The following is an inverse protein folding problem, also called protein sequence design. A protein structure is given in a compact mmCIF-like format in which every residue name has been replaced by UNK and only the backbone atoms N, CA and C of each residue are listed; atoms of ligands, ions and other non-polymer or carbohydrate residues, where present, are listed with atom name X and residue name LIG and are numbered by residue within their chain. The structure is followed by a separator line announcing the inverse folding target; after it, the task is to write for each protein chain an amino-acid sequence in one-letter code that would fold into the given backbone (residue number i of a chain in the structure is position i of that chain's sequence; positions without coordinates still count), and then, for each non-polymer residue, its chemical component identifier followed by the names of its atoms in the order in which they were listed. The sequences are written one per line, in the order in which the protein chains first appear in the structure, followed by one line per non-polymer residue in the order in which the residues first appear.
data_IF_591564917558
#
_entry.id   IF_591564917558
#
_cell.length_a   1.000
_cell.length_b   1.000
_cell.length_c   1.000
_cell.angle_alpha   90.00
_cell.angle_beta   90.00
_cell.angle_gamma   90.00
#
_symmetry.space_group_name_H-M   'P 1'
#
loop_
_entity.id
_entity.type
_entity.pdbx_description
1 polymer ?
#
# COMPACT_ATOMS: atom_id res chain seq x y z
N UNK A 1 1.25 -15.35 7.65
CA UNK A 1 1.82 -14.63 6.71
C UNK A 1 3.01 -14.04 6.71
N UNK A 2 4.27 -14.32 5.62
CA UNK A 2 5.16 -14.12 5.01
C UNK A 2 5.82 -12.65 5.15
N UNK A 3 6.47 -12.09 5.73
CA UNK A 3 7.14 -10.98 5.34
C UNK A 3 8.51 -11.29 4.15
N UNK A 4 8.63 -10.40 3.56
CA UNK A 4 9.71 -10.44 2.11
C UNK A 4 9.72 -9.29 2.43
N UNK A 5 11.85 -8.80 2.49
CA UNK A 5 12.37 -7.70 2.38
C UNK A 5 12.50 -7.29 1.12
N UNK A 6 12.90 -8.18 0.34
CA UNK A 6 13.46 -8.06 -1.38
C UNK A 6 12.27 -9.18 -1.99
N UNK A 7 12.08 -8.82 -3.60
CA UNK A 7 11.44 -9.20 -4.19
C UNK A 7 12.36 -9.98 -5.30
N UNK A 8 12.33 -11.39 -5.16
CA UNK A 8 12.65 -12.23 -6.72
C UNK A 8 12.10 -11.90 -7.70
N UNK A 9 12.81 -12.02 -8.87
CA UNK A 9 12.39 -12.07 -9.65
C UNK A 9 11.27 -13.64 -10.53
N UNK A 10 11.40 -14.45 -9.77
CA UNK A 10 11.16 -16.23 -9.80
C UNK A 10 9.68 -16.30 -8.32
N UNK A 11 9.60 -15.36 -7.78
CA UNK A 11 8.87 -15.84 -6.94
C UNK A 11 7.40 -15.56 -7.62
N UNK A 12 6.72 -16.74 -6.85
CA UNK A 12 5.13 -16.86 -7.76
C UNK A 12 4.12 -16.35 -7.17
N UNK A 13 3.69 -14.98 -7.25
CA UNK A 13 2.12 -14.61 -6.52
C UNK A 13 1.15 -14.00 -7.27
N UNK A 14 0.78 -14.68 -8.37
CA UNK A 14 -0.55 -14.71 -9.39
C UNK A 14 -1.60 -14.96 -8.33
N UNK A 15 -2.72 -14.42 -7.80
CA UNK A 15 -3.86 -14.04 -7.32
C UNK A 15 -3.69 -13.80 -5.57
N UNK A 16 -2.01 -13.81 -5.44
CA UNK A 16 -2.05 -13.55 -3.86
C UNK A 16 -2.26 -12.45 -3.64
N UNK A 17 -2.77 -12.13 -2.54
CA UNK A 17 -3.00 -10.43 -1.61
C UNK A 17 -1.34 -10.49 -1.11
N UNK A 18 -1.65 -9.51 -1.65
CA UNK A 18 0.16 -8.41 -1.16
C UNK A 18 -0.20 -7.46 -0.21
N UNK A 19 -0.03 -7.07 1.08
CA UNK A 19 -0.05 -6.44 1.76
C UNK A 19 1.17 -5.41 1.44
N UNK A 20 1.42 -4.35 0.84
CA UNK A 20 2.34 -3.50 0.35
C UNK A 20 2.75 -2.30 1.14
N UNK A 21 3.35 -2.15 2.04
CA UNK A 21 3.62 -1.24 2.39
C UNK A 21 4.76 -0.23 1.87
N UNK A 22 4.26 1.32 1.63
CA UNK A 22 5.25 1.77 1.31
C UNK A 22 5.42 3.24 1.88
N UNK A 23 6.58 4.05 1.78
CA UNK A 23 6.21 5.45 2.29
C UNK A 23 6.07 6.35 1.25
N UNK A 24 5.07 6.56 0.99
CA UNK A 24 4.09 7.33 -0.09
C UNK A 24 4.28 9.03 0.96
N UNK A 25 4.72 9.53 1.93
CA UNK A 25 4.87 10.71 2.43
C UNK A 25 5.48 11.86 1.84
N UNK A 26 4.81 12.12 1.03
CA UNK A 26 5.14 13.48 -0.23
C UNK A 26 4.73 15.02 0.22
N UNK A 27 5.45 15.81 0.20
CA UNK A 27 4.66 16.90 0.55
C UNK A 27 3.02 17.32 -0.11
N UNK A 28 2.23 17.53 0.32
CA UNK A 28 0.88 17.97 -0.35
C UNK A 28 0.42 19.11 0.15
N UNK A 29 0.16 20.31 -0.34
CA UNK A 29 -0.45 21.75 -0.18
C UNK A 29 -1.40 22.11 -1.12
N UNK A 30 -3.31 22.25 -0.51
CA UNK A 30 -4.33 22.35 -1.14
C UNK A 30 -4.59 21.36 -2.01
N UNK A 31 -4.52 19.88 -1.47
CA UNK A 31 -4.57 18.89 -1.98
C UNK A 31 -4.12 18.77 -3.58
N UNK A 32 -2.82 19.21 -3.43
CA UNK A 32 -1.74 19.30 -4.76
C UNK A 32 -0.61 18.46 -3.92
N UNK A 33 -0.18 17.14 -4.77
CA UNK A 33 1.08 17.17 -4.62
C UNK A 33 2.15 17.84 -5.05
N UNK A 34 2.86 18.11 -4.30
CA UNK A 34 4.04 19.43 -4.88
C UNK A 34 5.33 18.77 -5.07
N UNK A 35 5.69 17.42 -4.69
CA UNK A 35 6.78 16.62 -5.02
C UNK A 35 6.66 15.41 -5.03
N UNK A 36 6.71 14.60 -6.15
CA UNK A 36 5.89 12.86 -6.83
C UNK A 36 7.22 12.20 -6.78
N UNK A 37 8.47 12.60 -6.18
CA UNK A 37 9.36 11.76 -6.02
C UNK A 37 9.58 10.20 -5.52
N UNK A 38 9.40 10.59 -4.28
CA UNK A 38 8.86 9.21 -3.86
C UNK A 38 7.72 8.04 -4.20
N UNK A 39 6.75 8.83 -4.96
CA UNK A 39 5.41 8.02 -5.28
C UNK A 39 5.96 7.34 -6.98
N UNK A 40 7.33 8.10 -7.83
CA UNK A 40 7.48 7.63 -9.51
C UNK A 40 8.55 6.21 -8.67
N UNK A 41 9.61 6.87 -7.64
CA UNK A 41 10.69 5.72 -7.24
C UNK A 41 10.02 4.33 -6.80
N UNK A 42 8.77 4.55 -6.72
CA UNK A 42 7.85 3.16 -6.19
C UNK A 42 6.94 2.36 -7.47
N UNK A 43 6.91 3.60 -8.38
CA UNK A 43 5.88 2.59 -9.33
C UNK A 43 6.59 1.86 -10.18
N UNK A 44 7.73 1.88 -10.20
CA UNK A 44 8.27 0.23 -11.05
C UNK A 44 8.27 -1.08 -10.55
N UNK A 45 8.00 -0.92 -8.54
CA UNK A 45 8.20 -2.14 -7.67
C UNK A 45 6.54 -2.53 -8.24
N UNK A 46 5.57 -1.38 -8.07
CA UNK A 46 4.65 -1.96 -7.87
C UNK A 46 3.75 -2.43 -9.51
N UNK A 47 4.24 -1.77 -10.47
CA UNK A 47 3.97 -2.27 -11.78
C UNK A 47 4.65 -4.03 -12.07
N UNK A 48 5.27 -4.29 -11.54
CA UNK A 48 6.23 -5.73 -11.51
C UNK A 48 5.37 -6.25 -11.11
N UNK A 49 4.50 -6.13 -9.78
CA UNK A 49 3.66 -6.69 -8.90
C UNK A 49 1.97 -6.99 -9.53
N UNK A 50 2.03 -5.84 -10.62
CA UNK A 50 0.72 -5.91 -11.16
C UNK A 50 1.22 -7.17 -12.44
N UNK A 51 2.31 -6.66 -12.84
CA UNK A 51 2.60 -7.98 -14.19
C UNK A 51 2.41 -9.59 -13.83
N UNK A 52 2.72 -9.52 -12.26
CA UNK A 52 2.81 -10.92 -11.78
C UNK A 52 1.52 -11.45 -11.49
N UNK A 53 0.13 -10.39 -11.80
CA UNK A 53 -0.87 -10.68 -11.40
C UNK A 53 -1.25 -10.98 -10.05
N UNK A 54 -0.70 -10.33 -9.19
CA UNK A 54 -0.46 -10.27 -7.29
C UNK A 54 -2.15 -8.88 -7.76
N UNK A 55 -2.63 -9.53 -6.67
CA UNK A 55 -3.69 -8.78 -5.42
C UNK A 55 -3.00 -7.87 -4.52
N UNK A 56 -2.88 -6.42 -5.12
CA UNK A 56 -2.20 -5.35 -4.51
C UNK A 56 -2.79 -4.34 -3.59
N UNK A 57 -3.13 -4.43 -2.36
CA UNK A 57 -3.38 -4.01 -0.62
C UNK A 57 -2.42 -2.75 -0.70
N UNK A 58 -2.55 -1.47 -0.95
CA UNK A 58 -0.95 -0.17 -0.66
C UNK A 58 -1.56 0.27 0.97
N UNK A 59 -0.54 0.35 1.54
CA UNK A 59 -0.79 0.82 2.72
C UNK A 59 0.64 1.87 3.18
N UNK A 60 -0.02 2.93 3.58
CA UNK A 60 0.96 4.25 3.74
C UNK A 60 0.56 5.18 4.79
N UNK A 61 1.37 6.27 5.75
CA UNK A 61 0.67 7.08 5.83
C UNK A 61 1.69 8.61 5.70
N UNK A 62 1.04 9.25 5.98
CA UNK A 62 1.17 11.01 5.67
C UNK A 62 1.10 11.90 6.71
N UNK A 63 1.82 12.62 7.19
CA UNK A 63 1.98 13.17 8.66
C UNK A 63 1.52 12.57 9.78
N UNK A 64 1.52 12.92 10.76
CA UNK A 64 1.27 12.41 11.93
C UNK A 64 -0.26 12.90 12.50
N UNK A 65 -1.44 12.16 12.09
CA UNK A 65 -2.71 12.79 12.34
C UNK A 65 -3.60 11.87 14.04
N UNK A 66 -2.30 10.97 14.79
CA UNK A 66 -2.88 10.50 15.73
C UNK A 66 -3.88 9.98 16.04
N UNK A 67 -4.37 9.12 15.08
CA UNK A 67 -5.34 8.15 14.37
C UNK A 67 -6.83 8.79 14.88
N UNK A 68 -6.90 9.95 14.38
CA UNK A 68 -8.00 11.31 13.85
C UNK A 68 -8.23 11.00 12.60
N UNK A 69 -9.25 11.51 11.88
CA UNK A 69 -9.39 11.85 10.08
C UNK A 69 -8.84 13.04 10.08
N UNK A 70 -8.39 13.69 9.20
CA UNK A 70 -7.61 15.05 9.33
C UNK A 70 -7.94 14.72 8.06
N UNK A 71 -8.33 15.93 7.28
CA UNK A 71 -8.93 15.97 5.54
C UNK A 71 -7.61 16.15 4.72
N UNK A 72 -6.83 16.79 5.53
CA UNK A 72 -5.06 17.36 5.23
C UNK A 72 -4.34 16.15 4.40
N UNK A 73 -4.44 15.33 5.53
CA UNK A 73 -3.32 14.16 5.54
C UNK A 73 -4.24 13.00 4.85
N UNK A 74 -5.14 12.91 4.01
CA UNK A 74 -5.84 12.34 3.50
C UNK A 74 -4.68 11.39 2.08
N UNK A 75 -5.01 10.59 1.73
CA UNK A 75 -4.14 9.64 0.80
C UNK A 75 -4.93 9.88 -0.96
N UNK A 76 -6.28 10.83 -0.82
CA UNK A 76 -6.50 10.76 -2.16
C UNK A 76 -6.20 11.71 -2.99
N UNK A 77 -5.35 12.42 -2.62
CA UNK A 77 -4.63 12.81 -3.87
C UNK A 77 -3.11 11.72 -5.09
N UNK A 78 -2.94 10.90 -3.41
CA UNK A 78 -2.30 9.70 -3.63
C UNK A 78 -2.62 8.66 -4.83
N UNK A 79 -4.04 8.82 -4.39
CA UNK A 79 -5.29 7.35 -5.25
C UNK A 79 -5.02 8.11 -6.46
N UNK A 80 -5.71 9.84 -6.84
CA UNK A 80 -5.88 9.71 -8.00
C UNK A 80 -4.42 9.79 -9.02
N UNK A 81 -3.12 10.22 -8.07
CA UNK A 81 -1.97 10.29 -8.48
C UNK A 81 -1.80 8.56 -9.13
N UNK A 82 -2.02 7.54 -8.32
CA UNK A 82 -1.80 6.14 -8.97
C UNK A 82 -2.52 5.73 -9.81
N UNK A 83 -4.23 6.11 -9.76
CA UNK A 83 -5.14 5.90 -10.98
C UNK A 83 -4.65 6.26 -12.35
N UNK A 84 -4.14 7.24 -12.70
CA UNK A 84 -3.87 7.98 -13.44
C UNK A 84 -2.84 7.58 -14.02
N UNK A 85 -1.40 6.97 -13.23
CA UNK A 85 0.48 6.85 -13.40
C UNK A 85 -0.09 4.94 -13.79
N UNK A 86 -0.80 4.59 -13.03
CA UNK A 86 -0.79 2.76 -13.19
C UNK A 86 -1.79 2.47 -14.42
N UNK A 87 -1.56 1.13 -14.98
CA UNK A 87 -2.63 0.66 -16.33
C UNK A 87 -3.29 -0.29 -15.41
N UNK A 88 -4.26 0.03 -14.57
CA UNK A 88 -5.00 -1.03 -13.86
C UNK A 88 -5.94 -0.62 -13.17
N UNK A 89 -6.97 -1.11 -12.68
CA UNK A 89 -8.10 -0.64 -12.30
C UNK A 89 -7.57 -0.17 -10.35
N UNK A 90 -7.42 1.29 -10.25
CA UNK A 90 -6.77 1.48 -8.89
C UNK A 90 -8.20 1.68 -7.81
N UNK A 91 -8.49 1.24 -6.33
CA UNK A 91 -9.49 1.44 -5.89
C UNK A 91 -9.13 2.07 -4.53
N UNK A 92 -10.19 2.74 -4.08
CA UNK A 92 -9.59 3.61 -2.70
C UNK A 92 -10.54 3.05 -1.42
N UNK A 93 -9.67 2.77 0.05
CA UNK A 93 -10.63 2.28 0.62
C UNK A 93 -10.54 3.01 1.96
N UNK A 94 -11.61 3.31 2.48
CA UNK A 94 -11.71 4.17 3.81
C UNK A 94 -12.20 4.09 5.12
N UNK A 95 -13.11 2.50 4.61
CA UNK A 95 -13.61 1.68 5.67
C UNK A 95 -12.97 1.68 7.28
N UNK A 96 -13.30 0.96 7.79
CA UNK A 96 -13.14 -0.45 8.98
C UNK A 96 -12.44 -1.63 8.58
N UNK A 97 -11.62 -2.55 9.06
CA UNK A 97 -11.27 -3.76 9.17
C UNK A 97 -11.68 -4.70 10.34
N UNK A 98 -12.95 -4.85 9.38
CA UNK A 98 -14.25 -6.02 9.72
C UNK A 98 -14.36 -7.01 8.55
N UNK A 99 -15.70 -7.80 9.41
CA UNK A 99 -15.62 -8.63 8.15
C UNK A 99 -16.11 -8.61 6.64
N UNK A 100 -17.04 -7.41 6.64
CA UNK A 100 -17.38 -6.85 5.64
C UNK A 100 -16.27 -6.47 4.53
N UNK A 101 -15.06 -5.63 5.04
CA UNK A 101 -14.00 -5.19 4.50
C UNK A 101 -13.58 -6.10 4.11
N UNK A 102 -13.09 -7.53 4.78
CA UNK A 102 -12.67 -8.41 4.38
C UNK A 102 -13.37 -9.19 3.17
N UNK A 103 -14.61 -9.05 3.06
CA UNK A 103 -15.03 -9.71 1.87
C UNK A 103 -15.04 -8.86 0.58
N UNK A 104 -15.04 -7.37 0.74
CA UNK A 104 -14.57 -6.32 -0.05
C UNK A 104 -13.15 -6.29 -0.87
N UNK A 105 -12.22 -6.88 -0.48
CA UNK A 105 -11.26 -7.30 -0.76
C UNK A 105 -11.09 -8.24 -1.75
N UNK A 106 -11.84 -9.69 -0.79
CA UNK A 106 -11.76 -11.24 -1.95
C UNK A 106 -12.08 -10.33 -3.55
N UNK A 107 -13.06 -9.59 -3.64
CA UNK A 107 -13.21 -9.36 -4.96
C UNK A 107 -12.43 -8.50 -5.79
N UNK A 108 -11.41 -8.21 -5.16
CA UNK A 108 -9.98 -8.01 -5.94
C UNK A 108 -9.38 -8.81 -7.03
N UNK A 109 -8.96 -8.43 -7.79
CA UNK A 109 -9.16 -9.05 -9.14
C UNK A 109 -7.30 -9.30 -9.53
N UNK A 110 -6.62 -10.35 -9.55
CA UNK A 110 -4.49 -10.32 -10.38
C UNK A 110 -4.61 -9.14 -11.03
N UNK A 111 -3.55 -8.14 -10.40
CA UNK A 111 -3.11 -7.40 -11.18
C UNK A 111 -4.26 -5.94 -10.50
N UNK A 112 -4.70 -6.19 -9.76
CA UNK A 112 -5.66 -4.69 -9.30
C UNK A 112 -5.19 -3.77 -8.41
N UNK A 113 -5.15 -2.74 -7.62
CA UNK A 113 -4.41 -2.06 -6.58
C UNK A 113 -5.42 -1.70 -5.61
N UNK A 114 -5.47 -1.85 -4.77
CA UNK A 114 -6.38 -0.87 -3.34
C UNK A 114 -5.53 -0.05 -2.48
N UNK A 115 -5.75 1.28 -2.61
CA UNK A 115 -5.31 1.78 -1.74
C UNK A 115 -6.08 1.95 -0.55
N UNK A 116 -5.32 1.74 0.65
CA UNK A 116 -5.68 2.17 1.82
C UNK A 116 -5.51 3.65 2.31
N UNK A 117 -6.91 4.00 2.64
CA UNK A 117 -7.08 5.76 3.62
C UNK A 117 -5.87 5.86 4.62
N UNK A 118 -5.09 6.99 4.64
CA UNK A 118 -3.65 7.38 5.54
C UNK A 118 -3.85 6.33 7.18
N UNK A 119 -3.42 4.97 7.27
CA UNK A 119 -3.00 4.26 8.51
C UNK A 119 -2.95 5.04 9.66
N UNK A 120 -2.62 6.22 9.83
CA UNK A 120 -2.01 6.92 10.88
C UNK A 120 -3.68 7.68 11.06
N UNK A 121 -4.61 7.46 10.62
CA UNK A 121 -6.01 7.42 10.65
C UNK A 121 -6.92 6.71 11.83
N UNK A 122 -6.58 5.77 11.88
CA UNK A 122 -6.87 4.11 12.38
C UNK A 122 -6.25 4.02 13.82
N UNK A 123 -6.80 4.80 15.01
CA UNK A 123 -6.39 4.59 16.06
C UNK A 123 -5.48 2.95 16.43
N UNK A 124 -5.65 1.75 16.24
CA UNK A 124 -5.20 0.99 16.80
C UNK A 124 -3.87 0.64 15.80
N UNK A 125 -3.41 1.30 14.79
CA UNK A 125 -2.01 1.63 14.16
C UNK A 125 -1.28 2.37 15.17
N UNK A 126 -1.97 3.55 16.26
CA UNK A 126 -0.83 4.10 16.63
C UNK A 126 -1.08 4.03 17.92
N UNK A 127 -2.54 3.39 18.65
CA UNK A 127 -1.97 2.77 20.08
C UNK A 127 -2.01 1.31 20.58
N UNK A 128 -2.45 0.98 19.29
CA UNK A 128 -2.48 -0.65 19.58
C UNK A 128 -1.36 -1.74 17.79
N UNK A 129 -0.22 -1.64 18.29
CA UNK A 129 -0.02 -2.00 16.74
C UNK A 129 -0.15 -3.39 16.58
N UNK A 130 -0.50 -4.11 17.64
CA UNK A 130 -0.35 -5.45 17.45
C UNK A 130 -2.03 -5.80 17.04
N UNK A 131 -2.78 -5.44 17.63
CA UNK A 131 -4.30 -5.85 16.96
C UNK A 131 -4.33 -5.63 15.42
N UNK A 132 -4.13 -4.02 14.91
CA UNK A 132 -4.04 -3.28 13.15
C UNK A 132 -3.31 -4.67 12.62
N UNK A 133 -1.62 -4.99 13.39
CA UNK A 133 -0.64 -5.95 12.68
C UNK A 133 -1.92 -7.19 12.24
N UNK A 134 -2.46 -7.54 12.97
CA UNK A 134 -3.71 -8.88 13.49
C UNK A 134 -4.60 -8.74 11.98
N UNK A 135 -5.14 -7.62 12.09
CA UNK A 135 -6.48 -7.26 11.07
C UNK A 135 -5.57 -7.41 9.94
N UNK A 136 -4.35 -6.57 9.28
CA UNK A 136 -3.97 -6.84 8.62
C UNK A 136 -3.52 -7.67 7.57
N UNK A 137 -2.73 -8.99 8.60
CA UNK A 137 -2.75 -10.16 8.15
C UNK A 137 -3.87 -11.48 8.12
N UNK A 138 -4.95 -10.90 8.52
CA UNK A 138 -6.02 -11.08 8.01
C UNK A 138 -6.78 -11.09 6.42
N UNK A 139 -5.84 -9.36 5.82
CA UNK A 139 -6.24 -9.30 4.43
C UNK A 139 -5.46 -9.89 3.52
N UNK A 140 -4.45 -10.33 3.81
CA UNK A 140 -3.38 -10.73 3.13
C UNK A 140 -2.88 -12.18 3.01
N UNK A 141 -1.83 -12.54 1.93
CA UNK A 141 -1.34 -13.70 1.94
C UNK A 141 0.49 -13.85 2.00
N UNK A 142 0.52 -12.46 1.93
CA UNK A 142 2.32 -12.11 1.90
C UNK A 142 2.38 -10.55 1.77
N UNK A 143 3.04 -10.17 3.13
CA UNK A 143 3.47 -9.03 3.78
C UNK A 143 4.66 -8.46 2.94
N UNK A 144 5.11 -7.69 2.22
CA UNK A 144 6.22 -6.39 1.73
C UNK A 144 6.13 -5.29 2.08
N UNK A 145 7.08 -4.91 3.22
CA UNK A 145 8.09 -3.86 3.44
C UNK A 145 8.65 -3.12 3.04
N UNK A 146 7.99 -2.12 2.09
CA UNK A 146 9.12 -1.56 1.24
C UNK A 146 9.09 0.08 2.03
N UNK A 147 8.95 0.60 2.53
CA UNK A 147 9.03 1.69 3.23
C UNK A 147 10.80 2.19 3.21
N UNK A 148 11.72 1.31 3.09
CA UNK A 148 13.48 1.63 2.24
C UNK A 148 13.00 1.07 0.75
N UNK A 149 12.62 1.59 -0.44
CA UNK A 149 12.01 0.74 -1.29
C UNK A 149 13.75 1.21 -1.99
N UNK A 150 14.36 2.46 -1.49
CA UNK A 150 15.79 2.78 -2.42
C UNK A 150 16.61 1.70 -2.17
N UNK A 151 16.25 0.57 -0.76
CA UNK A 151 17.20 0.14 -0.25
C UNK A 151 17.03 -2.07 -0.63
N UNK A 152 15.62 -1.71 -1.27
CA UNK A 152 14.80 -2.92 -1.83
C UNK A 152 15.37 -2.95 -3.29
N UNK A 153 15.43 -1.87 -4.07
CA UNK A 153 16.02 -1.67 -5.22
C UNK A 153 17.51 -2.27 -5.52
N UNK A 154 17.96 -1.79 -4.58
CA UNK A 154 19.80 -2.34 -4.64
C UNK A 154 19.59 -3.91 -3.96
N UNK A 155 18.77 -4.53 -3.34
CA UNK A 155 18.81 -5.44 -2.98
C UNK A 155 18.62 -6.75 -4.18
N UNK A 156 17.64 -5.75 -5.29
CA UNK A 156 17.05 -6.91 -6.25
C UNK A 156 18.16 -6.42 -7.10
N UNK A 157 18.92 -5.50 -7.39
CA UNK A 157 20.70 -5.82 -8.52
C UNK A 157 21.67 -6.31 -7.98
N UNK A 158 21.13 -6.88 -6.78
CA UNK A 158 22.54 -7.84 -6.34
C UNK A 158 21.99 -9.62 -6.81
N UNK A 159 23.16 -9.81 -6.73
CA UNK A 159 23.23 -11.49 -7.36
C UNK A 159 22.74 -12.23 -6.50
#
# INVERSE_FOLDING_TARGET
MGEINFFPDDLEIKDQKIILRLDLNVPIKDKVIKDDTRITLCLPFINRLIEKKAKIIIISHLGRPKGINVPDLSLIPIYKYLKDALKTNVYFFRGTFDGETKEKFSHLKGGEVILIENIRFFKEETEDGQDFSKKLGELGDIYINAVSYTHLRAHETRP
#
